data_IF_726108810026
#
_entry.id   IF_726108810026
#
_cell.length_a   1.000
_cell.length_b   1.000
_cell.length_c   1.000
_cell.angle_alpha   90.00
_cell.angle_beta   90.00
_cell.angle_gamma   90.00
#
_symmetry.space_group_name_H-M   'P 1'
#
loop_
_entity.id
_entity.type
_entity.pdbx_description
1 polymer ?
#
# COMPACT_ATOMS: atom_id res chain seq x y z
N UNK A 1 -10.64 -24.94 17.04
CA UNK A 1 -8.72 -24.72 15.45
C UNK A 1 -7.85 -23.10 15.61
N UNK A 2 -6.73 -23.08 16.58
CA UNK A 2 -6.05 -21.94 16.42
C UNK A 2 -6.64 -20.83 15.08
N UNK A 3 -7.08 -19.60 16.15
CA UNK A 3 -6.73 -18.74 14.99
C UNK A 3 -6.16 -18.13 13.82
N UNK A 4 -7.07 -18.24 12.47
CA UNK A 4 -6.84 -17.68 11.39
C UNK A 4 -6.33 -16.13 11.58
N UNK A 5 -5.25 -15.59 11.63
CA UNK A 5 -5.27 -14.31 11.50
C UNK A 5 -5.26 -14.37 9.80
N UNK A 6 -6.27 -13.00 10.13
CA UNK A 6 -6.27 -12.71 8.78
C UNK A 6 -5.67 -11.37 8.23
N UNK A 7 -4.03 -11.84 7.55
CA UNK A 7 -3.11 -11.21 7.28
C UNK A 7 -3.85 -10.10 6.20
N UNK A 8 -4.55 -9.23 6.22
CA UNK A 8 -4.91 -8.23 5.46
C UNK A 8 -3.99 -7.43 4.24
N UNK A 9 -4.19 -7.23 3.41
CA UNK A 9 -3.31 -6.81 2.60
C UNK A 9 -3.00 -5.24 3.38
N UNK A 10 -1.44 -5.01 3.40
CA UNK A 10 -1.63 -3.46 4.47
C UNK A 10 -1.26 -2.38 3.70
N UNK A 11 -1.74 -1.04 2.84
CA UNK A 11 -0.55 -0.41 2.24
C UNK A 11 -0.55 0.76 3.29
N UNK A 12 1.17 0.91 3.12
CA UNK A 12 1.72 1.76 4.10
C UNK A 12 1.91 3.20 2.96
N UNK A 13 2.00 4.09 3.75
CA UNK A 13 2.08 5.44 2.62
C UNK A 13 3.67 6.01 3.65
N UNK A 14 4.58 6.23 2.86
CA UNK A 14 5.55 6.94 3.39
C UNK A 14 5.37 8.77 3.04
N UNK A 15 5.98 9.69 3.35
CA UNK A 15 5.98 10.81 2.91
C UNK A 15 7.54 10.96 2.81
N UNK A 16 8.44 10.53 1.34
CA UNK A 16 10.02 10.95 1.29
C UNK A 16 10.11 11.91 -0.25
N UNK A 17 11.31 12.82 0.84
CA UNK A 17 11.87 13.88 -0.49
C UNK A 17 10.45 14.56 -0.72
N UNK A 18 9.14 15.14 -0.10
CA UNK A 18 8.14 16.10 -0.46
C UNK A 18 7.32 15.11 -1.42
N UNK A 19 7.00 13.93 -1.51
CA UNK A 19 6.10 12.82 -2.40
C UNK A 19 5.77 11.95 -0.98
N UNK A 20 4.68 11.36 -1.44
CA UNK A 20 4.03 10.43 -0.83
C UNK A 20 4.49 9.11 -1.69
N UNK A 21 4.94 7.68 -1.28
CA UNK A 21 4.99 7.07 -1.76
C UNK A 21 4.10 5.75 -1.45
N UNK A 22 3.62 4.87 -1.69
CA UNK A 22 2.99 3.66 -1.36
C UNK A 22 3.89 2.57 -1.31
N UNK A 23 3.71 1.95 -0.23
CA UNK A 23 4.33 0.70 0.25
C UNK A 23 3.15 -0.81 -0.01
N UNK A 24 3.47 -1.71 -0.33
CA UNK A 24 2.40 -3.06 0.19
C UNK A 24 3.39 -4.07 0.95
N UNK A 25 3.08 -4.90 1.90
CA UNK A 25 3.39 -5.74 2.36
C UNK A 25 3.48 -7.41 1.59
N UNK A 26 4.02 -7.92 1.03
CA UNK A 26 3.78 -9.11 0.50
C UNK A 26 3.92 -10.13 1.48
N UNK A 27 3.31 -11.52 1.27
CA UNK A 27 3.00 -12.97 2.18
C UNK A 27 4.46 -13.05 2.53
N UNK A 28 5.50 -12.52 2.90
CA UNK A 28 6.77 -12.94 3.10
C UNK A 28 7.29 -11.78 3.89
N UNK A 29 6.26 -10.69 4.55
CA UNK A 29 6.41 -9.74 5.13
C UNK A 29 7.57 -8.79 4.82
N UNK A 30 7.88 -9.09 3.38
CA UNK A 30 8.61 -7.55 3.14
C UNK A 30 7.68 -6.97 2.04
N UNK A 31 8.57 -5.15 2.40
CA UNK A 31 8.00 -4.36 2.12
C UNK A 31 8.33 -3.59 0.79
N UNK A 32 7.22 -4.08 -0.41
CA UNK A 32 7.52 -3.69 -1.84
C UNK A 32 7.21 -2.31 -1.73
N UNK A 33 7.70 -1.19 -2.90
CA UNK A 33 6.97 0.00 -3.58
C UNK A 33 6.18 -0.33 -4.33
N UNK A 34 4.89 0.01 -4.40
CA UNK A 34 3.78 0.54 -5.95
C UNK A 34 4.84 0.98 -6.79
N UNK A 35 5.06 0.19 -7.91
CA UNK A 35 5.76 0.83 -8.93
C UNK A 35 4.63 1.44 -9.99
N UNK A 36 3.22 0.83 -10.01
CA UNK A 36 2.26 1.30 -10.70
C UNK A 36 1.37 2.47 -10.29
N UNK A 37 2.30 2.81 -8.80
CA UNK A 37 1.03 4.26 -7.93
C UNK A 37 2.36 5.18 -8.16
N UNK A 38 2.29 6.30 -9.02
CA UNK A 38 3.62 7.19 -8.82
C UNK A 38 3.66 8.21 -7.89
N UNK A 39 4.57 8.18 -6.73
CA UNK A 39 4.55 9.19 -6.00
C UNK A 39 4.48 10.66 -6.17
N UNK A 40 3.17 10.79 -5.58
CA UNK A 40 2.45 12.12 -5.42
C UNK A 40 3.12 12.92 -4.50
N UNK A 41 2.40 14.48 -4.21
CA UNK A 41 2.32 15.42 -2.76
C UNK A 41 1.49 15.25 -2.15
N UNK A 42 0.33 14.75 -2.97
CA UNK A 42 -1.29 14.75 -2.50
C UNK A 42 -1.40 13.42 -2.07
N UNK A 43 -1.51 13.06 -0.43
CA UNK A 43 -1.93 11.98 0.01
C UNK A 43 -3.32 11.41 -0.31
N UNK A 44 -4.26 12.41 -1.00
CA UNK A 44 -5.41 11.70 -1.49
C UNK A 44 -5.74 11.10 -2.23
N UNK A 45 -4.83 11.81 -3.56
CA UNK A 45 -4.71 11.24 -4.69
C UNK A 45 -4.21 9.87 -4.80
N UNK A 46 -2.86 9.91 -4.02
CA UNK A 46 -2.52 8.53 -3.68
C UNK A 46 -2.95 7.45 -2.74
N UNK A 47 -4.26 7.73 -1.85
CA UNK A 47 -5.38 6.71 -0.85
C UNK A 47 -6.12 6.40 -2.61
N UNK A 48 -6.54 6.92 -3.22
CA UNK A 48 -7.65 6.77 -4.10
C UNK A 48 -6.75 5.67 -5.44
N UNK A 49 -6.05 5.87 -5.69
CA UNK A 49 -4.90 5.23 -6.66
C UNK A 49 -5.04 3.67 -6.03
N UNK A 50 -4.58 3.94 -4.61
CA UNK A 50 -4.66 2.45 -4.06
C UNK A 50 -5.78 1.82 -4.16
N UNK A 51 -7.13 2.95 -3.96
CA UNK A 51 -8.16 2.08 -3.71
C UNK A 51 -9.13 1.75 -5.36
N UNK A 52 -8.70 2.49 -6.53
CA UNK A 52 -9.30 2.34 -7.81
C UNK A 52 -8.45 1.40 -8.38
N UNK A 53 -6.63 0.64 -7.73
CA UNK A 53 -6.42 -0.45 -8.14
C UNK A 53 -7.21 -1.36 -7.54
N UNK A 54 -7.42 -1.70 -6.15
CA UNK A 54 -8.02 -2.74 -5.79
C UNK A 54 -6.87 -3.83 -5.50
N UNK A 55 -5.71 -3.57 -5.33
CA UNK A 55 -4.39 -4.55 -4.86
C UNK A 55 -4.52 -4.77 -3.50
N UNK A 56 -5.52 -4.10 -2.68
CA UNK A 56 -5.72 -4.82 -1.32
C UNK A 56 -6.97 -5.07 -1.19
N UNK A 57 -8.20 -5.04 -1.87
CA UNK A 57 -9.51 -5.31 -1.59
C UNK A 57 -9.53 -6.53 -2.46
N UNK A 58 -9.28 -7.56 -1.53
CA UNK A 58 -10.16 -8.98 -2.00
C UNK A 58 -10.15 -10.41 -1.42
#
# INVERSE_FOLDING_TARGET
MPGHRIEYPIAQFRFENGLWKVYWKDSKEKWHSIDDIEPDTNFEAQLKAVDENGIFWV
#
